data_IF_415659447313
#
_entry.id   IF_415659447313
#
_cell.length_a   1.000
_cell.length_b   1.000
_cell.length_c   1.000
_cell.angle_alpha   90.00
_cell.angle_beta   90.00
_cell.angle_gamma   90.00
#
_symmetry.space_group_name_H-M   'P 1'
#
loop_
_entity.id
_entity.type
_entity.pdbx_description
1 polymer ?
#
# COMPACT_ATOMS: atom_id res chain seq x y z
N UNK A 1 -0.07 20.61 3.18
CA UNK A 1 -0.96 21.46 1.75
C UNK A 1 -2.56 20.47 2.45
N UNK A 2 -3.52 21.13 2.10
CA UNK A 2 -5.03 20.47 2.52
C UNK A 2 -5.70 21.65 1.23
N UNK A 3 -6.16 20.41 0.87
CA UNK A 3 -7.55 20.70 -0.18
C UNK A 3 -9.01 20.51 0.95
N UNK A 4 -9.92 21.33 0.47
CA UNK A 4 -11.23 21.14 0.45
C UNK A 4 -12.26 21.42 -0.34
N UNK A 5 -13.35 20.16 -1.01
CA UNK A 5 -13.91 20.51 -1.40
C UNK A 5 -15.28 20.08 -1.34
N UNK A 6 -16.39 20.34 -1.86
CA UNK A 6 -17.96 19.44 -2.15
C UNK A 6 -17.62 19.51 -3.82
N UNK A 7 -17.97 18.47 -4.57
CA UNK A 7 -18.05 17.62 -5.58
C UNK A 7 -19.30 16.49 -5.47
N UNK A 8 -19.31 16.02 -6.53
CA UNK A 8 -20.21 14.85 -6.99
C UNK A 8 -20.11 13.94 -6.92
N UNK A 9 -20.47 12.31 -6.37
CA UNK A 9 -19.78 11.21 -7.04
C UNK A 9 -20.54 10.66 -7.94
N UNK A 10 -19.20 9.70 -8.65
CA UNK A 10 -19.30 9.53 -10.04
C UNK A 10 -19.25 8.25 -9.97
N UNK A 11 -20.33 7.23 -9.86
CA UNK A 11 -20.33 5.55 -9.86
C UNK A 11 -20.57 4.63 -11.13
N UNK A 12 -19.78 4.01 -11.72
CA UNK A 12 -19.86 3.24 -12.83
C UNK A 12 -20.68 1.64 -12.75
N UNK A 13 -21.19 1.81 -14.09
CA UNK A 13 -21.94 0.23 -13.77
C UNK A 13 -21.13 -0.98 -13.10
N UNK A 14 -19.76 -1.57 -13.59
CA UNK A 14 -19.06 -2.52 -12.92
C UNK A 14 -18.65 -2.27 -11.46
N UNK A 15 -19.73 -1.16 -10.62
CA UNK A 15 -19.52 -0.15 -9.13
C UNK A 15 -17.88 0.00 -8.94
N UNK A 16 -17.35 0.73 -9.68
CA UNK A 16 -16.46 1.45 -9.35
C UNK A 16 -16.71 3.27 -8.60
N UNK A 17 -16.49 3.70 -8.16
CA UNK A 17 -16.98 4.97 -7.50
C UNK A 17 -15.65 5.92 -7.64
N UNK A 18 -15.97 7.23 -7.78
CA UNK A 18 -14.78 8.13 -7.72
C UNK A 18 -15.61 9.77 -7.54
N UNK A 19 -14.29 10.49 -7.25
CA UNK A 19 -14.90 11.82 -7.15
C UNK A 19 -13.52 12.22 -7.69
N UNK A 20 -14.03 13.58 -8.22
CA UNK A 20 -13.11 14.30 -9.38
C UNK A 20 -11.83 15.35 -8.28
N UNK A 21 -10.76 15.13 -8.64
CA UNK A 21 -10.12 16.48 -7.68
C UNK A 21 -9.79 17.84 -9.00
N UNK A 22 -10.55 18.50 -8.56
CA UNK A 22 -10.62 19.73 -9.74
C UNK A 22 -8.99 20.38 -9.98
N UNK A 23 -8.01 19.79 -8.94
CA UNK A 23 -6.34 20.82 -9.14
C UNK A 23 -5.20 19.98 -10.17
N UNK A 24 -4.71 20.05 -10.88
CA UNK A 24 -3.88 19.72 -11.67
C UNK A 24 -2.30 19.30 -11.04
N UNK A 25 -2.98 18.19 -10.54
CA UNK A 25 -1.84 16.97 -9.81
C UNK A 25 -0.08 17.06 -10.25
N UNK A 26 -0.15 17.56 -11.40
CA UNK A 26 1.22 17.26 -12.01
C UNK A 26 1.99 18.97 -11.52
N UNK A 27 0.75 19.86 -11.89
CA UNK A 27 1.65 21.17 -11.32
C UNK A 27 1.56 21.23 -9.79
N UNK A 28 0.91 20.56 -9.08
CA UNK A 28 0.78 20.49 -7.51
C UNK A 28 1.77 19.79 -6.61
N UNK A 29 1.86 19.10 -7.47
CA UNK A 29 2.71 17.74 -6.70
C UNK A 29 3.79 17.19 -7.15
N UNK A 30 3.91 17.89 -8.72
CA UNK A 30 5.23 17.31 -9.52
C UNK A 30 5.34 15.96 -9.87
N UNK A 31 3.74 14.95 -9.70
CA UNK A 31 4.24 13.59 -10.03
C UNK A 31 2.49 13.52 -10.67
N UNK A 32 2.19 12.64 -11.39
CA UNK A 32 1.41 11.85 -11.64
C UNK A 32 0.18 10.87 -10.94
N UNK A 33 0.76 10.41 -9.94
CA UNK A 33 -0.01 9.79 -8.61
C UNK A 33 0.34 10.26 -7.74
N UNK A 34 -0.53 10.56 -6.74
CA UNK A 34 -0.07 11.32 -4.87
C UNK A 34 -0.92 10.26 -4.44
N UNK A 35 0.19 9.98 -3.13
CA UNK A 35 -0.26 9.23 -1.98
C UNK A 35 -1.07 10.33 -1.15
N UNK A 36 -2.49 10.42 -0.40
CA UNK A 36 -3.08 11.04 0.49
C UNK A 36 -4.09 10.09 1.46
N UNK A 37 -4.34 11.02 2.31
CA UNK A 37 -5.01 10.63 3.16
C UNK A 37 -6.23 11.64 3.02
N UNK A 38 -7.48 11.12 2.53
CA UNK A 38 -8.91 11.61 2.26
C UNK A 38 -9.75 11.76 3.62
N UNK A 39 -10.50 12.75 3.37
CA UNK A 39 -12.14 12.63 4.49
C UNK A 39 -13.33 12.69 3.13
N UNK A 40 -14.08 11.74 3.27
CA UNK A 40 -15.50 11.39 2.53
C UNK A 40 -16.91 11.76 3.37
N UNK A 41 -17.23 12.66 3.77
CA UNK A 41 -17.85 13.55 4.41
C UNK A 41 -17.54 13.13 5.82
N UNK A 42 -15.82 13.25 6.21
CA UNK A 42 -15.83 12.59 7.16
C UNK A 42 -15.35 11.23 7.65
N UNK A 43 -15.63 10.56 6.74
CA UNK A 43 -15.28 9.02 6.63
C UNK A 43 -13.18 8.62 6.13
N UNK A 44 -12.20 8.70 7.04
CA UNK A 44 -11.29 8.61 6.34
C UNK A 44 -11.01 7.37 5.43
N UNK A 45 -9.80 7.93 4.32
CA UNK A 45 -9.65 7.03 3.73
C UNK A 45 -8.05 7.68 2.94
N UNK A 46 -7.01 6.45 3.28
CA UNK A 46 -5.98 6.48 2.70
C UNK A 46 -5.81 5.68 1.11
N UNK A 47 -5.58 6.52 0.33
CA UNK A 47 -5.62 6.48 -1.07
C UNK A 47 -5.01 7.64 -2.13
N UNK A 48 -5.41 7.23 -3.30
CA UNK A 48 -4.04 7.63 -4.41
C UNK A 48 -5.41 8.65 -5.07
N UNK A 49 -4.79 9.82 -5.48
CA UNK A 49 -5.30 10.93 -6.41
C UNK A 49 -4.70 10.17 -8.33
N UNK A 50 -5.49 9.80 -8.81
CA UNK A 50 -4.50 9.10 -9.83
C UNK A 50 -5.35 9.88 -11.41
N UNK A 51 -4.68 9.59 -12.49
CA UNK A 51 -4.95 9.77 -13.78
C UNK A 51 -5.35 8.62 -14.57
N UNK A 52 -6.35 8.37 -14.75
CA UNK A 52 -6.98 6.99 -15.57
C UNK A 52 -7.42 7.38 -17.41
N UNK A 53 -6.17 8.51 -17.69
CA UNK A 53 -6.52 8.67 -19.02
C UNK A 53 -7.63 9.27 -19.74
N UNK A 54 -8.97 9.96 -18.21
CA UNK A 54 -9.93 10.53 -18.44
C UNK A 54 -9.32 12.45 -18.86
N UNK A 55 -10.29 12.95 -19.69
CA UNK A 55 -9.88 14.68 -19.79
C UNK A 55 -10.75 15.10 -19.79
N UNK A 56 -10.98 16.32 -18.96
CA UNK A 56 -11.71 17.58 -19.07
C UNK A 56 -12.72 17.95 -20.10
N UNK A 57 -13.54 18.84 -20.50
CA UNK A 57 -14.02 19.41 -21.66
C UNK A 57 -13.15 20.52 -22.44
N UNK A 58 -12.49 21.06 -21.40
CA UNK A 58 -11.05 21.92 -21.56
C UNK A 58 -10.10 21.32 -21.98
N UNK A 59 -9.96 20.14 -22.43
CA UNK A 59 -8.44 19.33 -22.63
C UNK A 59 -7.51 18.67 -21.90
N UNK A 60 -7.46 19.46 -20.62
CA UNK A 60 -6.99 19.57 -19.47
C UNK A 60 -7.14 18.08 -18.51
N UNK A 61 -6.39 17.48 -17.72
CA UNK A 61 -6.07 15.65 -17.38
C UNK A 61 -7.30 15.88 -16.08
N UNK A 62 -8.19 14.63 -16.19
CA UNK A 62 -8.96 14.69 -14.95
C UNK A 62 -8.46 14.06 -14.41
N UNK A 63 -8.17 14.70 -13.26
CA UNK A 63 -7.59 13.35 -11.88
C UNK A 63 -8.42 13.14 -11.08
N UNK A 64 -8.84 11.89 -10.53
CA UNK A 64 -9.62 11.45 -9.69
C UNK A 64 -9.30 10.44 -8.44
N UNK A 65 -10.04 10.41 -7.44
CA UNK A 65 -9.80 9.84 -6.10
C UNK A 65 -10.57 8.96 -5.80
N UNK A 66 -10.48 7.74 -5.81
CA UNK A 66 -11.73 6.27 -5.89
C UNK A 66 -12.63 6.27 -4.07
N UNK A 67 -13.59 5.76 -3.91
CA UNK A 67 -14.16 6.44 -2.91
C UNK A 67 -14.85 5.09 -3.01
N UNK A 68 -14.61 4.28 -2.06
CA UNK A 68 -14.98 2.57 -1.79
C UNK A 68 -16.54 2.42 -1.70
N UNK A 69 -16.81 1.20 -1.87
CA UNK A 69 -18.12 0.79 -1.79
C UNK A 69 -18.43 0.74 -0.79
N UNK A 70 -17.51 0.45 0.24
CA UNK A 70 -17.72 0.70 1.97
C UNK A 70 -18.17 2.08 2.49
N UNK A 71 -17.20 2.62 2.53
CA UNK A 71 -17.36 4.86 2.67
C UNK A 71 -18.54 4.82 2.27
N UNK A 72 -19.23 4.78 0.59
CA UNK A 72 -20.55 4.82 0.00
C UNK A 72 -21.70 4.52 0.61
N UNK A 73 -21.27 3.06 1.08
CA UNK A 73 -22.85 1.94 1.68
C UNK A 73 -22.81 3.21 3.06
N UNK A 74 -22.03 3.22 3.90
CA UNK A 74 -21.98 3.97 5.14
C UNK A 74 -22.36 5.00 4.98
N UNK A 75 -22.33 5.99 4.05
CA UNK A 75 -22.68 7.28 4.00
C UNK A 75 -24.10 7.55 3.24
N UNK A 76 -24.52 6.14 2.99
CA UNK A 76 -25.60 6.44 1.95
C UNK A 76 -25.86 6.82 0.86
N UNK A 77 -24.33 7.21 0.12
CA UNK A 77 -24.80 8.08 -1.03
C UNK A 77 -24.21 7.17 -2.15
N UNK A 78 -24.93 7.48 -3.75
CA UNK A 78 -24.69 6.88 -4.86
C UNK A 78 -24.49 8.41 -5.82
N UNK A 79 -24.45 7.69 -7.03
CA UNK A 79 -23.85 8.10 -8.25
C UNK A 79 -25.15 9.70 -8.29
N UNK A 80 -24.56 10.55 -8.50
CA UNK A 80 -25.37 12.21 -8.39
C UNK A 80 -25.01 12.73 -7.37
N UNK A 81 -24.42 11.97 -6.14
CA UNK A 81 -24.91 12.58 -4.65
C UNK A 81 -23.50 13.64 -4.72
N UNK A 82 -24.23 15.02 -3.76
CA UNK A 82 -23.18 15.69 -3.03
C UNK A 82 -21.98 15.16 -1.96
N UNK A 83 -20.77 15.37 -2.19
CA UNK A 83 -20.25 14.65 -0.78
C UNK A 83 -19.00 15.61 -0.95
N UNK A 84 -18.62 16.10 0.17
CA UNK A 84 -17.35 17.10 1.06
C UNK A 84 -16.18 16.31 1.01
N UNK A 85 -14.69 16.55 0.50
CA UNK A 85 -14.10 15.78 0.05
C UNK A 85 -12.61 16.93 1.16
N UNK A 86 -11.88 16.65 1.95
CA UNK A 86 -10.86 17.09 2.19
C UNK A 86 -9.96 15.98 2.21
N UNK A 87 -8.98 16.60 1.45
CA UNK A 87 -7.31 16.15 1.26
C UNK A 87 -5.96 16.56 1.60
N UNK A 88 -5.55 15.36 1.84
CA UNK A 88 -3.90 16.01 2.63
C UNK A 88 -2.66 15.03 1.83
N UNK A 89 -1.82 15.63 1.14
CA UNK A 89 -1.00 14.99 0.64
C UNK A 89 -0.09 14.15 2.17
N UNK A 90 -0.30 12.30 2.37
CA UNK A 90 0.01 11.96 3.18
C UNK A 90 0.72 10.22 2.41
N UNK A 91 1.74 10.04 2.85
CA UNK A 91 2.31 8.78 2.55
C UNK A 91 3.05 7.90 3.54
N UNK A 92 2.20 6.58 3.95
CA UNK A 92 1.94 5.92 5.09
C UNK A 92 3.76 5.59 5.08
N UNK A 93 4.16 5.57 5.83
CA UNK A 93 5.57 5.02 6.62
C UNK A 93 5.59 3.54 6.99
N UNK A 94 6.40 2.75 7.18
CA UNK A 94 6.27 1.27 7.78
C UNK A 94 6.03 1.52 9.38
N UNK A 95 6.77 2.77 9.91
CA UNK A 95 6.36 2.51 11.40
C UNK A 95 5.24 2.80 11.57
N UNK A 96 4.53 3.61 10.67
CA UNK A 96 3.02 4.29 11.27
C UNK A 96 2.10 2.70 10.45
N UNK A 97 2.71 1.64 10.08
CA UNK A 97 1.74 0.92 9.76
C UNK A 97 1.90 0.01 10.47
N UNK A 98 3.10 0.04 11.45
CA UNK A 98 3.49 -0.96 12.26
C UNK A 98 2.43 -0.31 13.75
N UNK A 99 2.42 0.34 14.02
CA UNK A 99 2.00 1.41 14.81
C UNK A 99 0.11 0.99 15.00
N UNK A 100 -0.54 0.64 13.47
CA UNK A 100 -1.73 0.98 13.33
C UNK A 100 -2.31 -0.23 13.66
N UNK A 101 -1.53 -1.53 14.12
CA UNK A 101 -1.81 -2.89 13.98
C UNK A 101 -2.36 -3.25 15.77
N UNK A 102 -2.58 -4.20 15.80
CA UNK A 102 -3.02 -4.46 17.20
C UNK A 102 -1.48 -4.86 18.27
N UNK A 103 -1.86 -4.72 19.27
CA UNK A 103 -0.98 -4.66 20.30
C UNK A 103 0.03 -6.06 20.73
N UNK A 104 -0.73 -6.93 19.93
CA UNK A 104 -0.06 -8.01 20.01
C UNK A 104 0.37 -8.60 19.12
N UNK A 105 -0.06 -8.03 17.80
CA UNK A 105 1.18 -8.18 16.47
C UNK A 105 2.34 -7.65 16.60
N UNK A 106 2.40 -5.97 17.03
CA UNK A 106 3.43 -4.75 17.06
C UNK A 106 4.83 -5.71 16.98
N UNK A 107 5.10 -6.27 18.29
CA UNK A 107 6.23 -6.90 18.22
C UNK A 107 7.22 -7.91 17.16
N UNK A 108 6.23 -8.24 16.64
CA UNK A 108 6.49 -9.51 15.64
C UNK A 108 6.89 -8.85 14.57
N UNK A 109 5.93 -7.71 14.43
CA UNK A 109 6.49 -7.07 13.00
C UNK A 109 7.59 -5.73 13.10
N UNK A 110 7.63 -5.31 13.86
CA UNK A 110 9.34 -4.69 14.88
C UNK A 110 9.98 -5.44 14.48
N UNK A 111 10.00 -7.17 14.76
CA UNK A 111 11.28 -7.66 14.61
C UNK A 111 11.59 -8.04 13.50
N UNK A 112 10.32 -8.39 12.55
CA UNK A 112 10.66 -8.35 11.12
C UNK A 112 11.25 -6.94 10.49
N UNK A 113 11.20 -5.92 10.83
CA UNK A 113 11.41 -4.71 10.43
C UNK A 113 12.65 -4.70 10.57
N UNK A 114 13.67 -4.74 11.67
CA UNK A 114 14.48 -4.52 12.43
C UNK A 114 15.87 -5.71 11.41
N UNK A 115 14.90 -7.00 11.51
CA UNK A 115 15.81 -7.99 10.78
C UNK A 115 16.03 -7.59 9.36
N UNK A 116 15.16 -7.28 8.40
CA UNK A 116 15.34 -6.88 7.01
C UNK A 116 15.90 -5.77 7.15
N UNK A 117 15.75 -4.61 7.71
CA UNK A 117 16.61 -3.32 7.89
C UNK A 117 18.22 -3.43 8.13
N UNK A 118 18.40 -4.29 9.10
CA UNK A 118 19.85 -4.68 9.38
C UNK A 118 20.21 -5.87 8.25
N UNK A 119 19.56 -6.67 7.40
CA UNK A 119 20.04 -7.73 6.27
C UNK A 119 20.78 -6.76 5.22
N UNK A 120 20.20 -6.01 5.07
CA UNK A 120 19.72 -4.85 3.78
C UNK A 120 19.89 -3.37 4.03
N UNK A 121 21.10 -2.73 4.23
CA UNK A 121 20.63 -1.61 4.87
C UNK A 121 21.00 -0.12 3.91
N UNK A 122 20.71 -0.90 2.47
CA UNK A 122 21.07 0.75 1.86
C UNK A 122 20.06 0.55 0.75
N UNK A 123 18.75 0.64 1.40
CA UNK A 123 17.39 0.41 0.34
C UNK A 123 16.66 1.66 1.54
N UNK A 124 15.77 1.89 0.29
CA UNK A 124 14.72 3.18 0.56
C UNK A 124 13.59 2.02 0.98
N UNK A 125 12.74 2.79 2.18
CA UNK A 125 11.75 1.85 2.83
C UNK A 125 10.42 2.87 2.42
N UNK A 126 9.27 2.25 1.27
CA UNK A 126 8.12 2.55 0.83
C UNK A 126 7.27 1.36 1.87
N UNK A 127 5.78 2.04 1.04
CA UNK A 127 4.41 1.81 1.35
C UNK A 127 3.74 1.43 -0.48
N UNK A 128 3.60 0.20 -0.54
CA UNK A 128 3.13 -0.30 -1.73
C UNK A 128 2.48 -1.59 -1.57
N UNK A 129 1.35 -1.38 -2.50
CA UNK A 129 0.53 -2.14 -2.51
C UNK A 129 -0.30 -3.00 -1.49
N UNK A 130 -0.46 -1.49 -0.21
CA UNK A 130 -0.88 -1.63 0.90
C UNK A 130 0.24 -2.71 2.09
N UNK A 131 1.27 -2.62 1.62
CA UNK A 131 2.39 -3.35 2.15
C UNK A 131 3.37 -2.47 2.72
N UNK A 132 3.88 -2.44 3.84
CA UNK A 132 5.81 -1.92 4.04
C UNK A 132 6.17 -3.01 2.73
N UNK A 133 7.29 -2.09 2.39
CA UNK A 133 8.04 -2.46 1.65
C UNK A 133 9.46 -2.04 0.98
N UNK A 134 10.36 -2.83 1.11
CA UNK A 134 12.10 -2.34 0.93
C UNK A 134 12.24 -2.08 -0.34
N UNK A 135 12.99 -1.25 -1.33
CA UNK A 135 12.84 -0.65 -2.62
C UNK A 135 14.46 -0.32 -2.60
N UNK A 136 14.81 -0.91 -3.85
CA UNK A 136 16.47 0.05 -4.48
C UNK A 136 16.21 -0.41 -6.00
N UNK A 137 15.81 0.77 -6.41
CA UNK A 137 15.63 0.55 -7.96
C UNK A 137 14.20 -0.30 -8.48
N UNK A 138 14.15 -1.43 -7.91
CA UNK A 138 13.04 -1.97 -7.96
C UNK A 138 12.17 -2.63 -6.35
N UNK A 139 10.65 -3.08 -6.56
CA UNK A 139 10.74 -3.93 -4.78
C UNK A 139 12.02 -5.12 -4.72
N UNK A 140 12.13 -4.76 -3.51
CA UNK A 140 12.84 -5.96 -2.83
C UNK A 140 12.08 -7.07 -1.90
N UNK A 141 11.40 -6.34 -0.89
CA UNK A 141 11.16 -7.67 -0.51
C UNK A 141 9.86 -6.73 0.39
N UNK A 142 8.37 -7.30 0.59
CA UNK A 142 7.22 -6.36 1.08
C UNK A 142 6.74 -7.51 2.58
N UNK A 143 6.44 -6.66 3.44
CA UNK A 143 5.74 -7.84 4.50
C UNK A 143 4.64 -7.24 5.26
N UNK A 144 3.40 -7.83 5.75
CA UNK A 144 2.32 -7.66 5.98
C UNK A 144 1.48 -8.77 6.95
N UNK A 145 0.51 -7.98 7.56
CA UNK A 145 -0.03 -9.12 8.60
C UNK A 145 -1.34 -9.11 7.99
N UNK A 146 -1.76 -10.08 8.39
CA UNK A 146 -3.13 -11.07 8.17
C UNK A 146 -3.54 -11.62 9.47
N UNK A 147 -4.86 -12.00 9.73
CA UNK A 147 -5.82 -12.32 10.85
C UNK A 147 -4.48 -13.59 11.66
N UNK A 148 -4.16 -14.81 11.22
CA UNK A 148 -4.04 -15.84 10.98
C UNK A 148 -2.25 -15.32 10.84
N UNK A 149 -1.66 -15.14 9.76
CA UNK A 149 -0.27 -14.99 9.58
C UNK A 149 0.44 -13.87 9.16
N UNK A 150 1.20 -13.53 9.39
CA UNK A 150 2.13 -12.84 8.41
C UNK A 150 2.89 -13.06 7.38
N UNK A 151 2.91 -12.71 6.20
CA UNK A 151 3.12 -12.73 5.01
C UNK A 151 4.09 -11.92 4.90
N UNK A 152 5.50 -12.13 4.23
CA UNK A 152 6.57 -12.21 3.36
C UNK A 152 6.33 -12.37 1.90
N UNK A 153 6.53 -11.21 1.18
CA UNK A 153 6.36 -11.15 -0.05
C UNK A 153 8.03 -10.87 -0.96
N UNK A 154 9.14 -11.79 -1.37
CA UNK A 154 9.88 -12.04 -1.61
C UNK A 154 10.28 -12.56 -3.20
N UNK A 155 8.53 -12.13 -3.87
CA UNK A 155 8.90 -12.61 -5.60
C UNK A 155 8.85 -14.02 -5.39
N UNK A 156 8.55 -14.21 -7.33
CA UNK A 156 8.54 -15.81 -7.53
C UNK A 156 10.13 -16.20 -7.10
N UNK A 157 11.27 -15.57 -7.91
CA UNK A 157 12.44 -16.64 -8.46
C UNK A 157 12.82 -16.27 -6.94
N UNK A 158 12.71 -16.06 -5.26
CA UNK A 158 13.08 -16.36 -4.18
C UNK A 158 12.62 -17.53 -3.35
N UNK A 159 10.98 -17.30 -3.81
CA UNK A 159 9.95 -18.65 -3.32
C UNK A 159 10.81 -19.81 -4.31
N UNK A 160 11.51 -20.25 -4.80
CA UNK A 160 11.89 -21.25 -5.93
C UNK A 160 13.08 -21.40 -5.43
N UNK A 161 14.52 -20.69 -5.11
CA UNK A 161 15.47 -20.61 -4.40
C UNK A 161 15.41 -21.07 -2.97
N UNK A 162 13.92 -20.71 -2.31
CA UNK A 162 14.43 -21.73 -1.03
C UNK A 162 13.71 -22.16 -0.60
N UNK A 163 12.97 -23.12 -1.78
CA UNK A 163 11.80 -24.24 -1.95
C UNK A 163 12.38 -25.24 -0.27
N UNK A 164 13.51 -26.02 -0.22
CA UNK A 164 14.11 -26.65 0.20
C UNK A 164 14.23 -26.22 2.34
N UNK A 165 14.61 -24.75 2.59
CA UNK A 165 14.26 -24.41 3.36
C UNK A 165 12.49 -23.54 3.52
N UNK A 166 11.84 -23.42 3.04
CA UNK A 166 10.25 -23.13 3.47
C UNK A 166 9.95 -24.02 4.14
N UNK A 167 10.13 -25.74 4.20
CA UNK A 167 9.59 -26.58 4.68
C UNK A 167 8.04 -26.79 5.10
N UNK A 168 7.29 -26.72 6.13
CA UNK A 168 6.04 -26.64 6.09
C UNK A 168 5.38 -25.71 5.94
N UNK A 169 6.05 -24.35 5.29
CA UNK A 169 5.46 -23.07 5.36
C UNK A 169 4.41 -22.69 4.33
N UNK A 170 2.79 -22.76 4.53
CA UNK A 170 2.35 -22.18 3.43
C UNK A 170 2.79 -21.09 2.58
N UNK A 171 3.03 -21.28 1.07
CA UNK A 171 3.56 -20.97 0.07
C UNK A 171 2.67 -20.09 -1.05
N UNK A 172 2.81 -19.29 -1.57
CA UNK A 172 2.18 -19.19 -3.13
C UNK A 172 3.18 -18.89 -4.08
N UNK A 173 2.80 -17.95 -4.91
CA UNK A 173 3.91 -18.03 -6.66
C UNK A 173 4.80 -16.82 -6.08
N UNK A 174 4.51 -15.85 -4.92
CA UNK A 174 5.40 -14.76 -4.33
C UNK A 174 5.66 -14.44 -2.62
N UNK A 175 4.44 -15.30 -2.09
CA UNK A 175 4.20 -15.57 -0.89
C UNK A 175 4.49 -16.57 0.06
N UNK A 176 5.41 -16.24 1.18
CA UNK A 176 5.54 -17.15 2.48
C UNK A 176 4.76 -16.54 3.46
N UNK A 177 3.74 -17.71 4.10
CA UNK A 177 2.83 -17.38 5.34
C UNK A 177 3.43 -18.02 6.52
N UNK A 178 3.68 -17.16 7.67
CA UNK A 178 4.59 -17.65 8.66
C UNK A 178 3.15 -17.31 10.02
N UNK A 179 2.74 -18.35 10.24
CA UNK A 179 1.53 -18.66 11.37
C UNK A 179 1.46 -17.52 12.65
N UNK A 180 0.87 -16.67 12.72
CA UNK A 180 1.09 -15.73 14.14
C UNK A 180 1.23 -16.62 15.63
N UNK A 181 1.03 -17.55 15.53
CA UNK A 181 0.55 -18.59 16.85
C UNK A 181 2.45 -19.37 16.96
N UNK A 182 3.00 -18.69 15.75
CA UNK A 182 4.61 -19.63 16.36
C UNK A 182 5.53 -18.78 16.00
N UNK A 183 6.64 -18.97 16.13
CA UNK A 183 7.91 -18.27 16.51
C UNK A 183 8.15 -17.93 15.26
N UNK A 184 8.64 -16.70 14.51
CA UNK A 184 9.06 -16.64 13.62
C UNK A 184 10.41 -16.86 12.90
N UNK A 185 10.67 -17.13 12.25
CA UNK A 185 12.24 -17.37 11.39
C UNK A 185 13.47 -16.22 11.04
N UNK A 186 13.68 -15.38 11.95
CA UNK A 186 14.01 -14.13 11.70
C UNK A 186 15.67 -14.38 10.97
N UNK A 187 16.27 -15.34 11.11
CA UNK A 187 17.42 -16.09 10.61
C UNK A 187 16.83 -16.06 8.76
N UNK A 188 15.72 -17.19 8.46
CA UNK A 188 15.58 -17.36 7.11
C UNK A 188 15.06 -16.05 6.71
N UNK A 189 14.83 -15.18 7.40
CA UNK A 189 13.84 -13.59 6.57
C UNK A 189 15.20 -12.66 6.04
N UNK A 190 16.16 -12.88 6.86
CA UNK A 190 16.92 -12.16 6.73
C UNK A 190 18.27 -13.02 5.34
N UNK A 191 18.14 -13.95 5.41
CA UNK A 191 18.95 -14.77 4.03
C UNK A 191 18.20 -14.54 2.84
N UNK A 192 16.52 -14.09 3.17
CA UNK A 192 15.60 -14.50 1.72
C UNK A 192 15.86 -12.87 1.39
N UNK A 193 15.70 -11.56 2.54
CA UNK A 193 15.75 -10.23 2.16
C UNK A 193 17.19 -10.53 1.23
N UNK A 194 18.33 -10.53 1.77
CA UNK A 194 19.44 -10.21 1.17
C UNK A 194 19.83 -10.99 0.12
N UNK A 195 19.25 -12.48 -0.49
CA UNK A 195 19.51 -13.01 -1.30
C UNK A 195 18.56 -11.88 -2.54
N UNK A 196 17.38 -11.22 -2.31
CA UNK A 196 16.55 -10.66 -2.63
C UNK A 196 17.46 -9.18 -3.32
N UNK A 197 17.84 -8.58 -2.25
CA UNK A 197 18.48 -7.82 -2.81
C UNK A 197 19.70 -7.86 -3.35
N UNK A 198 21.11 -8.75 -3.52
CA UNK A 198 21.83 -9.15 -4.34
C UNK A 198 21.15 -9.86 -5.28
N UNK A 199 20.53 -10.31 -5.88
CA UNK A 199 19.55 -10.41 -7.27
C UNK A 199 18.89 -9.46 -7.93
N UNK A 200 18.31 -8.54 -7.11
CA UNK A 200 17.67 -7.55 -8.03
C UNK A 200 17.96 -5.97 -8.07
N UNK A 201 18.77 -5.82 -6.72
CA UNK A 201 19.64 -4.61 -6.40
C UNK A 201 20.47 -3.78 -6.79
N UNK A 202 21.05 -4.46 -7.84
CA UNK A 202 22.27 -4.67 -8.41
C UNK A 202 22.04 -4.20 -10.12
N UNK A 203 20.49 -3.86 -10.20
CA UNK A 203 20.47 -3.56 -11.62
C UNK A 203 20.39 -1.69 -11.85
#
# INVERSE_FOLDING_TARGET
MKYEYDTVLQVMDDGGGYVVFPWDVKKEFGKGRVKVHAEFDGIPYDGSIVNMGVRNPDGSVCYMIGVLKSIRNTLKKGNGDMIHVCIEQHEMTIREYIAKQDEEIKPRLVQIYETIRNAIPDVEERYSYGMPTFWKGHNIIHFATMKNHTGIYPGPEAIEAFSDKLGSYSTSKGAIQFPNDREIPLELIAEIATWCYLKYGKQ
#
